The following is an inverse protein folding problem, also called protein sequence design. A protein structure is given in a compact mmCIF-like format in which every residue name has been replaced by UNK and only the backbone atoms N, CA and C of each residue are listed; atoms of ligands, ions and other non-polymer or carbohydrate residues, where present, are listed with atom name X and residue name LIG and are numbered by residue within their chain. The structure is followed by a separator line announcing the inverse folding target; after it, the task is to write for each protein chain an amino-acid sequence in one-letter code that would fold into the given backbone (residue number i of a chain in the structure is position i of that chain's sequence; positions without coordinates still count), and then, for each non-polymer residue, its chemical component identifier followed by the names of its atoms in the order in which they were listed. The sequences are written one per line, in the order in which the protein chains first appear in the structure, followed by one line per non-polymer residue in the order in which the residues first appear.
data_IF_253124026723
#
_entry.id   IF_253124026723
#
_cell.length_a   1.000
_cell.length_b   1.000
_cell.length_c   1.000
_cell.angle_alpha   90.00
_cell.angle_beta   90.00
_cell.angle_gamma   90.00
#
_symmetry.space_group_name_H-M   'P 1'
#
loop_
_entity.id
_entity.type
_entity.pdbx_description
1 polymer ?
#
# COMPACT_ATOMS: atom_id res chain seq x y z
N UNK A 1 -35.95 -23.87 10.82
CA UNK A 1 -34.58 -23.29 9.91
C UNK A 1 -34.29 -21.75 9.54
N UNK A 2 -33.86 -21.48 10.03
CA UNK A 2 -33.41 -19.92 9.72
C UNK A 2 -32.56 -19.92 8.03
N UNK A 3 -33.09 -19.80 6.93
CA UNK A 3 -32.09 -19.15 6.29
C UNK A 3 -31.20 -17.96 5.90
N UNK A 4 -30.47 -17.95 6.65
CA UNK A 4 -29.32 -16.81 6.52
C UNK A 4 -29.41 -16.34 5.15
N UNK A 5 -29.82 -15.32 4.96
CA UNK A 5 -29.46 -14.66 3.40
C UNK A 5 -27.87 -14.35 2.81
N UNK A 6 -27.66 -14.75 2.25
CA UNK A 6 -26.85 -14.27 2.21
C UNK A 6 -26.54 -12.82 1.69
N UNK A 7 -25.16 -11.98 2.14
CA UNK A 7 -25.20 -10.82 1.62
C UNK A 7 -25.25 -10.62 0.55
N UNK A 8 -25.64 -9.84 -0.09
CA UNK A 8 -25.91 -9.68 -1.30
C UNK A 8 -24.04 -8.73 -2.13
N UNK A 9 -24.06 -10.22 -3.38
CA UNK A 9 -23.35 -10.08 -3.77
C UNK A 9 -23.06 -8.29 -4.70
N UNK A 10 -24.35 -7.99 -4.37
CA UNK A 10 -24.20 -6.50 -5.83
C UNK A 10 -23.30 -5.60 -4.93
N UNK A 11 -23.55 -5.42 -3.77
CA UNK A 11 -22.97 -4.31 -2.94
C UNK A 11 -21.48 -4.35 -2.87
N UNK A 12 -20.58 -5.43 -3.01
CA UNK A 12 -19.50 -5.88 -3.57
C UNK A 12 -18.75 -4.49 -4.17
N UNK A 13 -19.72 -4.07 -5.24
CA UNK A 13 -18.83 -3.16 -6.31
C UNK A 13 -19.20 -2.00 -6.32
N UNK A 14 -19.72 -1.07 -5.34
CA UNK A 14 -19.98 0.18 -4.93
C UNK A 14 -18.22 0.80 -5.40
N UNK A 15 -18.20 0.96 -6.62
CA UNK A 15 -16.97 2.06 -6.64
C UNK A 15 -16.76 3.35 -5.94
N UNK A 16 -15.70 3.02 -4.73
CA UNK A 16 -15.50 4.55 -3.75
C UNK A 16 -15.19 5.39 -4.61
N UNK A 17 -15.62 6.56 -4.80
CA UNK A 17 -15.51 7.24 -5.61
C UNK A 17 -14.36 8.28 -4.58
N UNK A 18 -13.45 8.21 -4.88
CA UNK A 18 -11.93 9.07 -3.95
C UNK A 18 -12.41 10.71 -4.37
N UNK A 19 -12.13 11.39 -3.62
CA UNK A 19 -12.03 13.04 -3.97
C UNK A 19 -10.84 12.96 -4.31
N UNK A 20 -10.39 14.13 -5.00
CA UNK A 20 -8.88 14.66 -5.34
C UNK A 20 -8.23 15.28 -4.50
N UNK A 21 -8.69 15.40 -3.51
CA UNK A 21 -7.40 15.65 -2.15
C UNK A 21 -7.18 14.23 -1.56
N UNK A 22 -8.22 13.09 -2.00
CA UNK A 22 -7.72 11.94 -1.41
C UNK A 22 -6.45 11.16 -2.33
N UNK A 23 -6.81 11.62 -3.71
CA UNK A 23 -6.22 11.25 -4.57
C UNK A 23 -4.47 11.88 -4.12
N UNK A 24 -4.62 13.04 -4.37
CA UNK A 24 -3.42 13.65 -4.23
C UNK A 24 -2.36 13.68 -2.70
N UNK A 25 -3.41 13.36 -1.60
CA UNK A 25 -2.82 12.81 0.25
C UNK A 25 -2.13 11.12 -0.70
N UNK A 26 -3.03 10.34 -1.36
CA UNK A 26 -2.53 8.84 -1.86
C UNK A 26 -0.49 9.01 -2.69
N UNK A 27 -1.07 9.95 -3.44
CA UNK A 27 0.50 10.86 -4.23
C UNK A 27 1.39 11.06 -3.49
N UNK A 28 1.24 11.49 -2.53
CA UNK A 28 2.18 12.27 -1.46
C UNK A 28 2.88 11.22 -1.07
N UNK A 29 2.01 10.17 -0.16
CA UNK A 29 2.25 9.52 0.65
C UNK A 29 3.09 8.37 -0.67
N UNK A 30 2.60 8.18 -1.66
CA UNK A 30 3.72 7.07 -2.53
C UNK A 30 4.88 7.81 -2.56
N UNK A 31 5.23 8.96 -3.17
CA UNK A 31 6.20 9.42 -3.00
C UNK A 31 7.24 9.37 -1.92
N UNK A 32 6.64 9.37 -0.79
CA UNK A 32 7.12 9.63 0.60
C UNK A 32 7.60 8.11 1.03
N UNK A 33 7.25 7.16 0.51
CA UNK A 33 7.20 6.00 0.22
C UNK A 33 8.60 5.51 -0.94
N UNK A 34 8.67 5.66 -2.07
CA UNK A 34 9.54 6.38 -2.64
C UNK A 34 10.90 6.70 -2.04
N UNK A 35 10.84 7.75 -1.51
CA UNK A 35 12.04 8.98 -1.37
C UNK A 35 12.76 7.80 0.38
N UNK A 36 11.71 7.01 0.85
CA UNK A 36 12.24 6.50 1.64
C UNK A 36 13.26 4.79 1.63
N UNK A 37 12.37 4.52 0.05
CA UNK A 37 13.24 3.63 -0.71
C UNK A 37 14.34 3.82 -1.15
N UNK A 38 14.66 5.07 -1.45
CA UNK A 38 15.82 5.77 -2.25
C UNK A 38 16.85 6.00 -1.04
N UNK A 39 16.52 6.58 -0.06
CA UNK A 39 17.27 6.77 1.06
C UNK A 39 17.82 5.28 1.76
N UNK A 40 17.36 4.57 1.88
CA UNK A 40 17.52 2.83 2.42
C UNK A 40 18.31 2.37 1.49
N UNK A 41 18.38 2.77 0.31
CA UNK A 41 19.02 2.15 -0.62
C UNK A 41 20.47 2.68 -1.02
N UNK A 42 20.50 4.22 -0.82
CA UNK A 42 21.43 5.04 -0.35
C UNK A 42 22.19 4.38 0.97
N UNK A 43 21.68 4.37 1.87
CA UNK A 43 22.53 3.80 3.12
C UNK A 43 22.90 2.62 2.77
N UNK A 44 22.74 2.25 2.19
CA UNK A 44 22.99 0.14 1.92
C UNK A 44 22.35 -0.09 2.53
N UNK A 45 21.11 -0.47 3.42
CA UNK A 45 19.90 -0.62 3.93
C UNK A 45 19.36 -1.72 2.96
N UNK A 46 19.18 -1.25 2.13
CA UNK A 46 18.50 -2.28 0.87
C UNK A 46 19.76 -2.52 -0.16
N UNK A 47 19.15 -3.89 -0.62
CA UNK A 47 19.78 -4.70 -1.46
C UNK A 47 18.78 -3.74 -3.12
N UNK A 48 19.34 -4.35 -4.11
CA UNK A 48 19.57 -3.53 -5.47
C UNK A 48 18.15 -3.91 -6.13
N UNK A 49 17.48 -5.53 -5.45
CA UNK A 49 15.87 -5.81 -5.18
C UNK A 49 14.93 -5.31 -4.03
N UNK A 50 15.83 -4.42 -3.35
CA UNK A 50 14.87 -3.57 -2.36
C UNK A 50 14.48 -4.28 -1.04
N UNK A 51 15.09 -5.83 -1.31
CA UNK A 51 14.72 -6.15 0.47
C UNK A 51 16.00 -5.97 1.62
N UNK A 52 15.65 -5.94 2.45
CA UNK A 52 16.87 -5.96 3.75
C UNK A 52 18.32 -6.47 3.79
N UNK A 53 19.45 -5.69 3.12
CA UNK A 53 20.55 -6.56 3.28
C UNK A 53 20.77 -7.37 4.86
N UNK A 54 21.40 -8.78 3.84
CA UNK A 54 21.77 -9.79 4.89
C UNK A 54 21.87 -9.57 6.27
N UNK A 55 22.95 -8.23 6.74
CA UNK A 55 23.36 -7.66 7.44
C UNK A 55 22.75 -7.05 8.28
N UNK A 56 21.04 -6.48 8.24
CA UNK A 56 20.56 -6.54 8.96
C UNK A 56 19.20 -6.72 9.35
N UNK A 57 19.09 -7.69 7.92
CA UNK A 57 17.81 -8.66 8.29
C UNK A 57 18.17 -9.65 9.88
N UNK A 58 18.01 -9.29 10.95
CA UNK A 58 17.87 -10.17 12.20
C UNK A 58 16.80 -10.86 11.60
#
# INVERSE_FOLDING_TARGET
MQTVAKPDEQNRRKAVVLTDEMIQYAEELKSDKQRARAFLKKAGLLNKKGKLAKEYAA
#
